data_IF_355170609109
#
_entry.id   IF_355170609109
#
_cell.length_a   1.000
_cell.length_b   1.000
_cell.length_c   1.000
_cell.angle_alpha   90.00
_cell.angle_beta   90.00
_cell.angle_gamma   90.00
#
_symmetry.space_group_name_H-M   'P 1'
#
loop_
_entity.id
_entity.type
_entity.pdbx_description
1 polymer ?
#
# COMPACT_ATOMS: atom_id res chain seq x y z
N UNK A 1 1.05 11.53 8.56
CA UNK A 1 0.88 11.59 6.75
C UNK A 1 1.53 10.02 6.70
N UNK A 2 0.84 8.92 5.82
CA UNK A 2 1.30 7.65 5.86
C UNK A 2 1.74 7.65 4.45
N UNK A 3 2.59 6.70 4.44
CA UNK A 3 3.56 6.25 2.96
C UNK A 3 3.27 4.50 3.15
N UNK A 4 2.73 4.15 2.10
CA UNK A 4 2.06 2.83 1.74
C UNK A 4 2.84 2.01 0.08
N UNK A 5 2.76 1.05 0.02
CA UNK A 5 2.92 0.35 -1.35
C UNK A 5 1.53 -0.86 -1.18
N UNK A 6 1.74 -1.25 -2.31
CA UNK A 6 0.56 -2.39 -2.82
C UNK A 6 0.73 -2.53 -3.99
N UNK A 7 0.63 -4.04 -4.55
CA UNK A 7 0.63 -4.57 -5.41
C UNK A 7 -0.82 -5.20 -5.94
N UNK A 8 -0.58 -5.56 -7.54
CA UNK A 8 -1.93 -6.11 -8.16
C UNK A 8 -1.48 -6.36 -9.64
N UNK A 9 -2.61 -7.21 -10.11
CA UNK A 9 -2.67 -7.10 -11.85
C UNK A 9 -4.04 -6.61 -11.93
N UNK A 10 -3.97 -6.15 -13.17
CA UNK A 10 -4.90 -5.99 -14.07
C UNK A 10 -5.66 -7.10 -14.60
N UNK A 11 -6.64 -6.74 -15.45
CA UNK A 11 -7.69 -7.94 -16.16
C UNK A 11 -6.47 -8.71 -17.24
N UNK A 12 -5.73 -7.96 -17.99
CA UNK A 12 -4.69 -8.63 -18.91
C UNK A 12 -3.57 -9.62 -18.16
N UNK A 13 -3.67 -9.50 -16.82
CA UNK A 13 -2.77 -9.85 -16.03
C UNK A 13 -1.28 -9.43 -16.00
N UNK A 14 -1.30 -8.00 -16.60
CA UNK A 14 0.16 -6.98 -15.90
C UNK A 14 0.23 -6.91 -14.49
N UNK A 15 0.91 -6.71 -13.60
CA UNK A 15 1.74 -6.78 -12.76
C UNK A 15 2.20 -5.04 -12.51
N UNK A 16 1.40 -4.28 -11.49
CA UNK A 16 1.80 -3.50 -11.11
C UNK A 16 2.46 -3.27 -9.48
N UNK A 17 3.07 -2.40 -8.96
CA UNK A 17 3.79 -1.73 -7.88
C UNK A 17 2.88 -0.16 -7.94
N UNK A 18 2.00 -0.09 -7.16
CA UNK A 18 1.60 1.53 -6.69
C UNK A 18 2.21 1.87 -5.23
N UNK A 19 3.01 3.02 -5.49
CA UNK A 19 3.27 3.72 -4.28
C UNK A 19 2.60 4.58 -4.46
N UNK A 20 2.15 5.03 -2.56
CA UNK A 20 1.33 5.78 -2.47
C UNK A 20 1.32 6.94 -1.12
N UNK A 21 1.50 8.13 -0.99
CA UNK A 21 1.20 8.67 0.02
C UNK A 21 -0.34 9.13 0.73
N UNK A 22 -0.73 9.53 2.02
CA UNK A 22 -1.55 9.55 2.45
C UNK A 22 -1.97 10.64 3.11
N UNK A 23 -2.57 11.62 3.19
CA UNK A 23 -2.93 12.77 4.22
C UNK A 23 -3.96 12.39 4.79
N UNK A 24 -3.89 12.52 6.14
CA UNK A 24 -5.80 11.17 7.00
C UNK A 24 -5.74 12.94 8.03
N UNK A 25 -6.94 13.57 8.58
CA UNK A 25 -7.60 14.52 9.48
C UNK A 25 -8.39 13.37 9.92
N UNK A 26 -8.61 13.47 11.55
CA UNK A 26 -9.62 12.29 12.17
C UNK A 26 -10.50 13.51 13.03
N UNK A 27 -11.53 13.32 13.48
CA UNK A 27 -12.63 14.12 13.98
C UNK A 27 -11.95 13.65 15.59
N UNK A 28 -13.34 14.38 16.83
CA UNK A 28 -12.98 13.90 18.02
C UNK A 28 -13.09 12.69 18.82
N UNK A 29 -13.76 12.18 17.85
CA UNK A 29 -14.19 10.64 18.11
C UNK A 29 -13.27 9.06 17.43
N UNK A 30 -11.88 10.22 16.50
CA UNK A 30 -11.05 9.24 15.84
C UNK A 30 -11.31 8.69 14.80
N UNK A 31 -12.44 9.42 14.39
CA UNK A 31 -12.88 8.54 12.83
C UNK A 31 -12.01 9.69 11.96
N UNK A 32 -11.49 9.16 10.70
CA UNK A 32 -11.19 9.65 9.20
C UNK A 32 -12.51 10.91 8.60
N UNK A 33 -12.24 12.15 8.88
CA UNK A 33 -13.06 13.15 8.42
C UNK A 33 -12.35 13.41 6.79
N UNK A 34 -11.03 13.17 6.54
CA UNK A 34 -10.46 13.85 5.48
C UNK A 34 -9.08 12.69 5.35
N UNK A 35 -9.39 12.05 3.74
CA UNK A 35 -8.30 11.35 3.12
C UNK A 35 -8.07 12.04 1.71
N UNK A 36 -6.85 12.78 1.50
CA UNK A 36 -5.95 12.81 0.79
C UNK A 36 -4.74 11.53 0.03
N UNK A 37 -5.20 11.18 -1.00
CA UNK A 37 -4.24 10.10 -1.22
C UNK A 37 -3.47 10.53 -2.68
N UNK A 38 -2.12 10.41 -3.35
CA UNK A 38 -1.25 10.34 -4.18
C UNK A 38 -0.70 9.24 -4.29
N UNK A 39 -0.78 8.41 -5.34
CA UNK A 39 -0.76 7.61 -6.09
C UNK A 39 0.10 6.66 -7.10
N UNK A 40 1.10 6.48 -7.25
CA UNK A 40 1.96 6.32 -8.70
C UNK A 40 2.56 4.89 -9.36
N UNK A 41 1.52 4.46 -10.25
CA UNK A 41 1.68 2.50 -10.45
C UNK A 41 3.13 2.43 -11.12
N UNK A 42 4.06 1.53 -11.00
CA UNK A 42 5.00 1.42 -11.57
C UNK A 42 4.87 -0.38 -12.18
N UNK A 43 4.96 -0.42 -13.53
CA UNK A 43 4.73 -1.88 -14.04
C UNK A 43 5.70 -2.89 -13.11
N UNK A 44 5.91 -3.96 -13.31
CA UNK A 44 6.86 -4.64 -12.58
C UNK A 44 6.25 -6.14 -13.14
N UNK A 45 7.24 -7.55 -13.36
CA UNK A 45 6.89 -8.71 -13.63
C UNK A 45 6.56 -9.32 -12.20
N UNK A 46 5.60 -10.45 -12.40
CA UNK A 46 5.11 -11.66 -11.33
C UNK A 46 6.97 -11.85 -10.73
N UNK A 47 7.58 -11.72 -10.88
CA UNK A 47 9.00 -11.99 -10.33
C UNK A 47 9.40 -11.40 -9.36
N UNK A 48 9.37 -9.84 -9.49
CA UNK A 48 9.63 -8.99 -8.71
C UNK A 48 8.80 -8.49 -7.78
N UNK A 49 7.45 -9.27 -7.53
CA UNK A 49 6.88 -9.55 -6.22
C UNK A 49 7.15 -9.40 -4.94
N UNK A 50 7.22 -8.75 -4.44
CA UNK A 50 7.48 -8.81 -3.08
C UNK A 50 6.34 -8.88 -1.48
N UNK A 51 5.47 -8.86 -2.05
CA UNK A 51 4.19 -8.61 -1.30
C UNK A 51 3.52 -10.18 -1.38
N UNK A 52 3.13 -10.93 -0.79
CA UNK A 52 2.90 -12.21 -1.02
C UNK A 52 1.66 -13.13 0.03
N UNK A 53 0.47 -13.00 0.12
CA UNK A 53 -0.16 -12.98 1.15
C UNK A 53 -0.58 -12.36 1.84
N UNK A 54 -1.33 -12.92 2.94
CA UNK A 54 -1.99 -12.34 3.87
C UNK A 54 -0.38 -11.70 4.96
N UNK A 55 -0.92 -10.73 5.55
CA UNK A 55 0.06 -10.35 7.12
C UNK A 55 0.08 -11.63 7.89
N UNK A 56 1.35 -12.26 8.29
CA UNK A 56 1.48 -12.94 9.31
C UNK A 56 1.44 -12.33 10.75
N UNK A 57 0.55 -13.56 11.72
CA UNK A 57 0.55 -12.83 12.99
C UNK A 57 1.98 -12.59 13.15
N UNK A 58 3.35 -12.91 13.11
CA UNK A 58 4.94 -13.26 13.22
C UNK A 58 5.09 -11.23 13.13
N UNK A 59 4.67 -10.79 12.27
CA UNK A 59 4.38 -9.28 11.08
C UNK A 59 4.22 -8.60 11.62
N UNK A 60 3.49 -8.79 12.63
CA UNK A 60 2.62 -7.22 13.59
C UNK A 60 3.72 -6.62 14.34
N UNK A 61 3.48 -5.18 14.34
CA UNK A 61 4.69 -4.40 15.15
C UNK A 61 5.66 -4.59 14.13
N UNK A 62 6.60 -4.89 13.37
CA UNK A 62 6.87 -5.49 11.82
C UNK A 62 7.04 -4.14 11.19
N UNK A 63 8.01 -2.50 10.85
CA UNK A 63 7.25 -1.87 9.84
C UNK A 63 7.79 -2.40 8.49
N UNK A 64 6.65 -2.18 7.54
CA UNK A 64 6.98 -2.01 6.40
C UNK A 64 8.39 -1.85 5.69
N UNK A 65 9.02 -2.69 4.82
CA UNK A 65 10.22 -2.37 4.20
C UNK A 65 9.51 -1.48 2.77
N UNK A 66 9.63 -0.18 3.05
CA UNK A 66 9.46 0.67 2.21
C UNK A 66 10.38 1.69 1.30
N UNK A 67 10.93 1.15 0.36
CA UNK A 67 11.40 1.57 -0.49
C UNK A 67 11.67 2.65 -0.85
#
# INVERSE_FOLDING_TARGET
AVRFQYEWHDAQGRWWRSYGNELWEFDEHGLMRRREASINDVAITEADRRILGSRRASDHGADLPLE
#
